data_IF_042291229784
#
_entry.id   IF_042291229784
#
_cell.length_a   1.000
_cell.length_b   1.000
_cell.length_c   1.000
_cell.angle_alpha   90.00
_cell.angle_beta   90.00
_cell.angle_gamma   90.00
#
_symmetry.space_group_name_H-M   'P 1'
#
loop_
_entity.id
_entity.type
_entity.pdbx_description
1 polymer ?
#
# COMPACT_ATOMS: atom_id res chain seq x y z
N UNK A 1 15.16 8.06 -15.58
CA UNK A 1 14.98 8.06 -13.80
C UNK A 1 13.65 9.49 -14.39
N UNK A 2 12.80 8.97 -13.12
CA UNK A 2 11.97 10.12 -13.15
C UNK A 2 12.54 10.75 -12.26
N UNK A 3 12.35 12.21 -12.40
CA UNK A 3 13.17 13.12 -10.93
C UNK A 3 11.80 13.35 -9.78
N UNK A 4 12.27 12.72 -8.84
CA UNK A 4 12.27 12.26 -7.47
C UNK A 4 12.07 13.68 -6.90
N UNK A 5 11.02 14.27 -7.10
CA UNK A 5 11.11 15.86 -6.64
C UNK A 5 11.31 16.18 -5.27
N UNK A 6 11.55 16.88 -4.57
CA UNK A 6 12.20 17.54 -3.35
C UNK A 6 11.55 16.62 -2.57
N UNK A 7 11.96 16.46 -1.34
CA UNK A 7 11.30 16.35 -0.15
C UNK A 7 10.27 16.95 0.59
N UNK A 8 9.30 16.71 1.05
CA UNK A 8 8.27 17.92 1.91
C UNK A 8 9.19 18.02 3.39
N UNK A 9 9.51 19.18 3.57
CA UNK A 9 10.20 19.33 4.99
C UNK A 9 10.01 18.57 5.64
N UNK A 10 10.98 18.20 6.66
CA UNK A 10 10.55 17.61 7.59
C UNK A 10 10.07 18.41 8.82
N UNK A 11 9.11 17.32 9.94
CA UNK A 11 9.22 18.23 11.39
C UNK A 11 10.18 18.26 12.08
N UNK A 12 10.47 19.76 13.02
CA UNK A 12 11.43 19.61 13.92
C UNK A 12 11.85 18.00 14.86
N UNK A 13 13.21 17.75 14.63
CA UNK A 13 13.44 16.47 15.43
C UNK A 13 13.05 15.15 14.64
N UNK A 14 12.51 15.25 13.76
CA UNK A 14 12.28 13.98 11.88
C UNK A 14 13.43 14.47 10.99
N UNK A 15 13.88 13.18 10.05
CA UNK A 15 14.22 12.97 9.01
C UNK A 15 13.44 11.97 8.87
N UNK A 16 13.72 12.24 6.56
CA UNK A 16 12.80 11.76 5.89
C UNK A 16 13.55 10.25 5.51
N UNK A 17 13.35 9.50 5.80
CA UNK A 17 13.76 7.92 4.78
C UNK A 17 12.77 7.85 3.62
N UNK A 18 14.12 7.88 2.55
CA UNK A 18 13.21 7.04 1.10
C UNK A 18 14.21 5.88 0.93
N UNK A 19 12.50 5.38 0.55
CA UNK A 19 13.19 3.76 0.29
C UNK A 19 11.92 3.20 -1.16
N UNK A 20 12.62 3.46 -2.09
CA UNK A 20 12.11 3.27 -3.89
C UNK A 20 11.04 4.31 -3.86
N UNK A 21 9.69 4.68 -3.97
CA UNK A 21 9.12 5.41 -4.04
C UNK A 21 8.37 6.20 -2.64
N UNK A 22 8.62 5.39 -1.49
CA UNK A 22 8.26 5.24 -0.11
C UNK A 22 8.69 6.44 0.10
N UNK A 23 8.24 7.34 1.23
CA UNK A 23 8.80 7.93 1.93
C UNK A 23 8.29 8.33 3.39
N UNK A 24 9.14 8.03 4.84
CA UNK A 24 8.74 7.83 5.65
C UNK A 24 9.42 8.80 6.70
N UNK A 25 8.87 9.52 7.83
CA UNK A 25 9.49 10.07 9.13
C UNK A 25 10.52 9.41 10.21
N UNK A 26 11.66 9.32 10.42
CA UNK A 26 12.59 8.42 11.44
C UNK A 26 12.92 9.96 12.39
N UNK A 27 12.58 9.67 13.74
CA UNK A 27 12.87 10.56 14.70
C UNK A 27 14.65 10.42 14.45
N UNK A 28 14.83 12.36 14.79
CA UNK A 28 16.15 12.38 14.77
C UNK A 28 17.12 12.11 15.66
N UNK A 29 18.07 11.73 15.42
CA UNK A 29 19.48 11.39 16.38
C UNK A 29 18.91 10.28 17.46
N UNK A 30 17.83 9.55 17.45
CA UNK A 30 17.32 8.63 18.09
C UNK A 30 16.72 7.34 17.62
N UNK A 31 17.23 5.80 18.06
CA UNK A 31 16.60 4.63 17.51
C UNK A 31 14.90 4.47 18.15
N UNK A 32 14.12 5.40 18.85
CA UNK A 32 12.79 5.25 19.30
C UNK A 32 11.87 4.63 18.62
N UNK A 33 12.03 4.20 16.93
CA UNK A 33 11.24 3.75 16.31
C UNK A 33 12.46 3.07 15.55
N UNK A 34 12.54 1.44 15.17
CA UNK A 34 12.84 1.12 14.58
C UNK A 34 12.94 0.89 13.23
N UNK A 35 14.07 1.24 12.26
CA UNK A 35 14.30 1.09 11.08
C UNK A 35 15.39 -0.17 10.66
N UNK A 36 15.06 -0.83 9.92
CA UNK A 36 16.46 -1.96 9.72
C UNK A 36 16.68 -1.12 7.99
N UNK A 37 17.92 -0.79 7.44
CA UNK A 37 17.85 -0.37 6.56
C UNK A 37 18.76 -1.46 5.89
N UNK A 38 19.38 -2.57 5.93
CA UNK A 38 19.43 -3.93 5.62
C UNK A 38 17.78 -4.67 4.69
N UNK A 39 17.22 -4.50 5.48
CA UNK A 39 15.73 -5.09 5.39
C UNK A 39 14.99 -4.65 3.86
N UNK A 40 15.63 -3.58 3.37
CA UNK A 40 15.00 -2.93 2.13
C UNK A 40 14.82 -3.90 1.08
N UNK A 41 15.88 -4.98 0.81
CA UNK A 41 15.74 -5.96 0.08
C UNK A 41 14.57 -7.05 0.19
N UNK A 42 14.50 -7.39 1.69
CA UNK A 42 13.12 -8.17 1.97
C UNK A 42 11.74 -7.45 1.76
N UNK A 43 11.71 -6.05 1.90
CA UNK A 43 10.21 -5.40 1.46
C UNK A 43 10.17 -5.13 -0.19
N UNK A 44 11.30 -5.62 -0.80
CA UNK A 44 11.77 -5.26 -2.39
C UNK A 44 10.63 -6.74 -2.78
N UNK A 45 11.23 -7.54 -2.35
CA UNK A 45 11.12 -8.95 -2.65
C UNK A 45 9.24 -9.45 -2.56
N UNK A 46 9.25 -9.12 -1.33
CA UNK A 46 7.90 -9.06 -0.57
C UNK A 46 7.13 -8.01 -1.67
N UNK A 47 7.06 -7.10 -2.21
CA UNK A 47 6.76 -6.06 -2.98
C UNK A 47 6.03 -7.25 -4.19
N UNK A 48 7.07 -7.43 -4.84
CA UNK A 48 7.00 -8.27 -6.23
C UNK A 48 6.31 -9.79 -6.02
N UNK A 49 6.14 -10.35 -4.91
CA UNK A 49 5.39 -11.39 -4.92
C UNK A 49 3.92 -10.92 -4.36
N UNK A 50 3.87 -9.76 -3.49
CA UNK A 50 2.03 -8.84 -3.96
C UNK A 50 1.97 -8.39 -5.43
N UNK A 51 2.72 -8.31 -6.14
CA UNK A 51 2.39 -7.26 -7.14
C UNK A 51 1.77 -8.95 -7.98
N UNK A 52 2.48 -9.86 -8.00
CA UNK A 52 2.31 -11.63 -8.93
C UNK A 52 1.03 -11.53 -8.60
N UNK A 53 0.80 -11.45 -7.27
CA UNK A 53 -0.80 -12.34 -6.32
C UNK A 53 -1.87 -11.21 -6.67
N UNK A 54 -1.62 -9.84 -7.26
CA UNK A 54 -2.66 -8.91 -7.61
C UNK A 54 -3.10 -9.57 -8.82
N UNK A 55 -1.91 -9.90 -9.68
CA UNK A 55 -2.59 -10.39 -11.55
C UNK A 55 -3.10 -11.17 -11.31
N UNK A 56 -2.59 -12.20 -10.51
CA UNK A 56 -3.48 -13.60 -10.14
C UNK A 56 -4.46 -13.36 -9.86
N UNK A 57 -4.91 -12.73 -8.96
CA UNK A 57 -6.45 -12.23 -8.14
C UNK A 57 -7.12 -11.46 -8.97
N UNK A 58 -6.54 -10.38 -9.98
CA UNK A 58 -7.41 -10.14 -10.83
C UNK A 58 -7.74 -11.21 -12.31
N UNK A 59 -7.05 -11.99 -12.51
CA UNK A 59 -7.40 -13.07 -13.58
C UNK A 59 -8.63 -13.83 -12.59
N UNK A 60 -8.45 -14.69 -11.84
CA UNK A 60 -9.61 -14.91 -11.00
C UNK A 60 -10.86 -14.39 -10.75
N UNK A 61 -10.55 -13.33 -10.17
CA UNK A 61 -11.68 -12.17 -9.86
C UNK A 61 -12.71 -12.46 -11.69
N UNK A 62 -11.77 -11.50 -12.61
CA UNK A 62 -12.51 -11.61 -14.26
C UNK A 62 -12.92 -12.96 -14.92
N UNK A 63 -12.09 -14.30 -14.17
CA UNK A 63 -13.28 -15.51 -14.45
C UNK A 63 -13.94 -16.19 -13.40
N UNK A 64 -14.36 -14.76 -12.20
CA UNK A 64 -15.45 -15.38 -11.61
C UNK A 64 -15.30 -16.63 -10.47
N UNK A 65 -13.87 -16.96 -10.45
CA UNK A 65 -13.07 -17.97 -9.92
C UNK A 65 -12.50 -18.05 -8.34
N UNK A 66 -13.30 -16.69 -7.91
CA UNK A 66 -12.77 -16.36 -6.75
C UNK A 66 -12.97 -17.38 -5.96
N UNK A 67 -12.07 -18.61 -5.44
CA UNK A 67 -13.02 -19.18 -3.99
C UNK A 67 -12.71 -18.90 -2.80
N UNK A 68 -13.50 -18.02 -2.02
CA UNK A 68 -13.79 -17.91 -0.99
C UNK A 68 -13.09 -19.30 -0.39
N UNK A 69 -12.39 -18.72 0.34
CA UNK A 69 -11.29 -19.89 1.36
C UNK A 69 -12.45 -19.83 2.70
N UNK A 70 -12.96 -21.15 2.60
CA UNK A 70 -14.11 -21.61 3.91
C UNK A 70 -12.97 -21.54 5.19
N UNK A 71 -11.90 -21.69 5.18
CA UNK A 71 -11.12 -21.50 6.05
C UNK A 71 -10.37 -20.07 6.71
N UNK A 72 -10.54 -18.89 5.74
CA UNK A 72 -10.51 -17.70 5.74
C UNK A 72 -12.07 -16.90 6.30
N UNK A 73 -12.51 -17.25 7.26
CA UNK A 73 -14.03 -16.75 7.91
C UNK A 73 -13.73 -15.50 8.55
N UNK A 74 -12.82 -14.51 7.75
CA UNK A 74 -12.60 -13.37 8.74
C UNK A 74 -11.48 -12.49 8.05
N UNK A 75 -10.22 -12.38 7.15
CA UNK A 75 -9.67 -11.85 6.49
C UNK A 75 -9.76 -11.84 4.65
N UNK A 76 -10.36 -10.88 4.65
CA UNK A 76 -10.48 -10.09 3.58
C UNK A 76 -9.67 -8.75 3.83
N UNK A 77 -8.91 -8.08 3.99
CA UNK A 77 -8.97 -6.38 4.25
C UNK A 77 -9.60 -6.24 2.76
N UNK A 78 -11.01 -6.07 3.38
CA UNK A 78 -11.96 -4.98 2.65
C UNK A 78 -12.23 -4.04 4.28
N UNK A 79 -11.39 -3.07 3.74
CA UNK A 79 -11.83 -1.95 4.63
C UNK A 79 -13.22 -1.50 4.27
N UNK A 80 -14.03 -1.46 5.26
CA UNK A 80 -15.37 -0.72 5.10
C UNK A 80 -15.55 0.28 4.17
N UNK A 81 -16.48 0.66 3.17
CA UNK A 81 -16.39 1.86 2.61
C UNK A 81 -16.29 2.89 3.18
N UNK A 82 -17.02 2.99 4.51
CA UNK A 82 -17.63 3.94 5.86
C UNK A 82 -16.39 3.62 6.84
N UNK A 83 -15.57 2.93 6.55
CA UNK A 83 -14.11 3.19 7.49
C UNK A 83 -13.48 4.43 7.88
N UNK A 84 -13.28 5.19 8.83
CA UNK A 84 -13.20 6.64 9.45
C UNK A 84 -11.40 6.78 9.20
N UNK A 85 -10.62 5.71 8.57
CA UNK A 85 -9.08 5.77 7.81
C UNK A 85 -9.04 5.99 6.54
N UNK A 86 -9.93 5.81 5.82
CA UNK A 86 -9.95 6.26 4.61
C UNK A 86 -9.91 7.45 3.83
N UNK A 87 -10.67 8.42 4.68
CA UNK A 87 -10.46 9.95 4.44
C UNK A 87 -9.28 10.45 5.05
N UNK A 88 -8.63 10.07 5.83
CA UNK A 88 -7.21 10.00 6.62
C UNK A 88 -6.06 9.65 5.74
N UNK A 89 -6.13 8.46 4.95
CA UNK A 89 -5.43 7.99 3.98
C UNK A 89 -5.39 8.02 2.70
N UNK A 90 -6.23 8.22 2.29
CA UNK A 90 -7.09 8.60 0.60
C UNK A 90 -7.40 9.70 0.34
N UNK A 91 -7.51 10.45 -0.69
CA UNK A 91 -7.85 11.49 -0.85
C UNK A 91 -9.56 10.60 -1.47
N UNK A 92 -10.61 11.48 -2.40
CA UNK A 92 -11.81 11.55 -2.92
C UNK A 92 -11.37 10.25 -4.01
N UNK A 93 -10.54 10.32 -4.67
CA UNK A 93 -10.45 10.33 -5.96
C UNK A 93 -9.94 8.76 -5.97
N UNK A 94 -9.31 8.23 -5.18
CA UNK A 94 -8.43 7.30 -4.68
C UNK A 94 -8.73 6.44 -4.08
N UNK A 95 -10.10 6.79 -3.26
CA UNK A 95 -11.22 6.36 -2.38
C UNK A 95 -12.40 5.49 -3.12
N UNK A 96 -13.01 6.18 -4.08
CA UNK A 96 -13.45 6.16 -5.35
C UNK A 96 -12.71 4.87 -6.11
N UNK A 97 -11.46 5.24 -6.48
CA UNK A 97 -11.46 4.10 -7.47
C UNK A 97 -11.04 2.30 -6.17
N UNK A 98 -10.61 2.89 -5.42
CA UNK A 98 -10.92 1.48 -4.66
C UNK A 98 -11.91 0.39 -4.70
N UNK A 99 -13.05 1.00 -4.84
CA UNK A 99 -14.17 0.47 -4.61
C UNK A 99 -15.32 0.85 -6.40
N UNK A 100 -14.02 0.93 -7.11
CA UNK A 100 -14.65 0.73 -8.81
C UNK A 100 -14.89 -0.94 -8.85
N UNK A 101 -16.12 -1.18 -9.79
CA UNK A 101 -16.59 -2.36 -10.55
C UNK A 101 -15.55 -2.53 -11.12
N UNK A 102 -15.41 -3.89 -11.48
CA UNK A 102 -14.44 -4.34 -12.46
C UNK A 102 -14.73 -4.01 -14.27
N UNK A 103 -15.94 -3.57 -14.40
CA UNK A 103 -16.34 -3.01 -15.49
C UNK A 103 -16.02 -1.70 -15.62
N UNK A 104 -16.47 -0.68 -14.35
CA UNK A 104 -15.80 0.61 -13.99
C UNK A 104 -14.05 1.04 -14.33
N UNK A 105 -13.45 -0.29 -14.14
CA UNK A 105 -12.09 -0.14 -14.44
C UNK A 105 -11.84 -0.68 -15.71
N UNK A 106 -12.71 -0.56 -16.81
CA UNK A 106 -12.21 -1.38 -18.56
C UNK A 106 -12.43 -0.31 -18.71
N UNK A 107 -13.52 0.75 -19.00
CA UNK A 107 -14.16 1.52 -19.76
C UNK A 107 -12.82 2.97 -19.39
#
# INVERSE_FOLDING_TARGET
MGDGGADPKAPEGFEVIREGWARALQRAGGDDVFYNKPQVVNRDLSLAVIREFQKVRATEHANGQSKRNKRAKGAMCLTPRDDALLPRLLDEDDRAALFRSAEEHRA
#
